data_IF_072808074751
#
_entry.id   IF_072808074751
#
_cell.length_a   1.000
_cell.length_b   1.000
_cell.length_c   1.000
_cell.angle_alpha   90.00
_cell.angle_beta   90.00
_cell.angle_gamma   90.00
#
_symmetry.space_group_name_H-M   'P 1'
#
loop_
_entity.id
_entity.type
_entity.pdbx_description
1 polymer ?
#
# COMPACT_ATOMS: atom_id res chain seq x y z
N UNK A 1 -24.35 17.93 -11.43
CA UNK A 1 -24.11 17.24 -12.63
C UNK A 1 -23.21 17.93 -13.23
N UNK A 2 -23.02 19.75 -13.48
CA UNK A 2 -21.95 19.89 -14.08
C UNK A 2 -20.57 19.83 -13.40
N UNK A 3 -20.64 19.98 -12.19
CA UNK A 3 -19.22 19.86 -11.31
C UNK A 3 -18.86 18.25 -11.68
N UNK A 4 -19.31 16.79 -12.16
CA UNK A 4 -18.83 16.06 -11.92
C UNK A 4 -18.69 16.18 -13.12
N UNK A 5 -19.29 16.43 -14.29
CA UNK A 5 -18.39 16.60 -16.01
C UNK A 5 -17.38 17.02 -15.71
N UNK A 6 -16.97 18.45 -15.46
CA UNK A 6 -16.03 19.35 -15.32
C UNK A 6 -14.62 18.68 -14.84
N UNK A 7 -14.91 17.79 -13.55
CA UNK A 7 -13.84 17.00 -12.40
C UNK A 7 -13.36 15.85 -13.57
N UNK A 8 -14.40 15.61 -14.24
CA UNK A 8 -14.12 14.30 -15.24
C UNK A 8 -13.03 14.79 -16.53
N UNK A 9 -13.68 15.75 -17.17
CA UNK A 9 -12.50 16.80 -17.98
C UNK A 9 -11.20 16.80 -17.32
N UNK A 10 -11.33 17.72 -16.65
CA UNK A 10 -9.82 18.21 -16.24
C UNK A 10 -9.30 17.09 -15.83
N UNK A 11 -9.58 16.22 -15.09
CA UNK A 11 -9.09 14.25 -14.65
C UNK A 11 -8.42 13.66 -16.40
N UNK A 12 -9.41 13.91 -17.17
CA UNK A 12 -9.05 13.28 -18.61
C UNK A 12 -7.78 14.37 -19.07
N UNK A 13 -7.75 15.51 -19.06
CA UNK A 13 -7.20 16.35 -19.24
C UNK A 13 -5.24 16.16 -18.80
N UNK A 14 -5.42 15.95 -17.34
CA UNK A 14 -4.57 15.67 -16.63
C UNK A 14 -3.57 14.49 -17.64
N UNK A 15 -4.40 12.88 -16.79
CA UNK A 15 -3.68 11.82 -17.79
C UNK A 15 -3.33 12.25 -18.99
N UNK A 16 -3.93 12.90 -20.17
CA UNK A 16 -3.51 13.15 -21.92
C UNK A 16 -2.24 13.94 -21.34
N UNK A 17 -2.16 15.03 -20.62
CA UNK A 17 -0.81 15.60 -20.46
C UNK A 17 0.20 14.66 -20.38
N UNK A 18 -0.24 13.98 -19.06
CA UNK A 18 1.09 13.23 -18.09
C UNK A 18 1.69 11.98 -19.31
N UNK A 19 0.91 11.54 -20.42
CA UNK A 19 0.96 10.81 -21.38
C UNK A 19 1.81 11.72 -22.68
N UNK A 20 1.64 12.89 -22.51
CA UNK A 20 2.08 13.46 -24.10
C UNK A 20 3.61 13.81 -23.59
N UNK A 21 3.71 14.44 -22.28
CA UNK A 21 5.12 14.73 -21.17
C UNK A 21 5.53 13.23 -20.68
N UNK A 22 5.30 12.16 -20.92
CA UNK A 22 5.78 11.00 -19.98
C UNK A 22 7.45 11.17 -20.21
N UNK A 23 8.08 11.46 -21.80
CA UNK A 23 10.04 11.46 -21.17
C UNK A 23 10.34 12.59 -20.33
N UNK A 24 9.11 13.48 -19.86
CA UNK A 24 10.01 14.27 -18.93
C UNK A 24 9.52 14.32 -17.61
N UNK A 25 8.14 13.34 -17.66
CA UNK A 25 7.66 12.93 -16.10
C UNK A 25 8.50 12.13 -15.52
N UNK A 26 8.87 10.73 -16.36
CA UNK A 26 9.32 9.46 -15.92
C UNK A 26 10.80 9.75 -15.26
N UNK A 27 11.30 10.97 -15.67
CA UNK A 27 12.95 11.08 -14.80
C UNK A 27 12.91 11.51 -13.33
N UNK A 28 13.18 10.29 -12.80
CA UNK A 28 12.85 10.21 -11.09
C UNK A 28 14.38 10.94 -10.92
N UNK A 29 14.21 12.58 -10.50
CA UNK A 29 16.12 13.11 -10.04
C UNK A 29 16.52 12.48 -9.00
N UNK A 30 17.79 12.26 -9.38
CA UNK A 30 18.37 11.98 -7.53
C UNK A 30 17.87 12.52 -6.70
N UNK A 31 17.60 11.54 -5.77
CA UNK A 31 17.32 12.27 -4.21
C UNK A 31 17.71 11.60 -3.72
N UNK A 32 18.76 12.81 -1.63
CA UNK A 32 19.77 11.57 -1.10
C UNK A 32 18.75 10.52 -0.09
N UNK A 33 17.19 11.42 -0.04
CA UNK A 33 16.04 10.27 0.20
C UNK A 33 16.19 9.21 -0.06
N UNK A 34 15.45 9.07 -1.49
CA UNK A 34 15.17 8.34 -2.34
C UNK A 34 16.17 7.15 -2.28
N UNK A 35 17.91 7.58 -2.41
CA UNK A 35 18.93 6.64 -2.84
C UNK A 35 19.16 6.16 -1.44
N UNK A 36 18.82 6.67 -0.37
CA UNK A 36 19.35 6.10 0.98
C UNK A 36 17.90 5.10 1.35
N UNK A 37 17.39 5.08 1.00
CA UNK A 37 16.01 4.34 1.57
C UNK A 37 15.58 3.21 0.06
N UNK A 38 16.40 3.30 -0.77
CA UNK A 38 16.00 2.35 -2.06
C UNK A 38 17.38 1.40 -2.33
N UNK A 39 18.19 1.72 -0.72
CA UNK A 39 19.78 1.17 -0.73
C UNK A 39 20.43 1.25 -2.10
N UNK A 40 20.71 2.65 -2.87
CA UNK A 40 21.13 3.08 -3.80
C UNK A 40 20.46 2.31 -5.50
N UNK A 41 18.65 2.96 -5.20
CA UNK A 41 18.25 3.03 -6.45
C UNK A 41 18.20 1.43 -7.02
N UNK A 42 17.85 0.22 -5.87
CA UNK A 42 17.92 -0.85 -5.74
C UNK A 42 16.74 -1.32 -6.00
N UNK A 43 15.46 -0.49 -5.94
CA UNK A 43 14.32 -1.06 -5.87
C UNK A 43 13.17 -0.37 -6.42
N UNK A 44 11.58 -0.14 -6.62
CA UNK A 44 11.24 0.21 -7.13
C UNK A 44 10.53 1.86 -7.19
N UNK A 45 9.76 1.64 -6.58
CA UNK A 45 9.11 3.07 -6.03
C UNK A 45 9.74 4.26 -6.22
N UNK A 46 11.48 4.46 -6.10
CA UNK A 46 12.28 5.46 -5.69
C UNK A 46 13.20 5.63 -6.87
N UNK A 47 13.68 4.52 -7.60
CA UNK A 47 14.57 4.01 -8.66
C UNK A 47 14.17 5.31 -10.12
N UNK A 48 15.11 5.54 -10.64
CA UNK A 48 15.16 6.34 -11.93
C UNK A 48 14.77 5.22 -12.63
N UNK A 49 14.46 5.84 -13.76
CA UNK A 49 13.77 4.60 -15.08
C UNK A 49 15.21 4.71 -15.54
N UNK A 50 14.96 2.78 -15.79
CA UNK A 50 16.21 2.16 -16.35
C UNK A 50 16.04 0.41 -16.51
N UNK A 51 17.56 -0.23 -16.64
CA UNK A 51 17.06 -1.50 -16.39
C UNK A 51 16.56 -2.19 -14.92
N UNK A 52 17.27 -1.73 -14.25
CA UNK A 52 16.65 -1.97 -12.86
C UNK A 52 15.40 -1.85 -12.43
N UNK A 53 15.01 -0.70 -12.57
CA UNK A 53 13.24 -0.07 -12.57
C UNK A 53 12.80 -1.19 -13.40
N UNK A 54 12.92 -1.16 -14.16
CA UNK A 54 12.34 -2.39 -15.26
C UNK A 54 12.22 -3.58 -14.71
N UNK A 55 13.47 -4.29 -14.34
CA UNK A 55 13.09 -5.81 -13.79
C UNK A 55 12.50 -5.38 -12.28
N UNK A 56 12.91 -4.35 -11.31
CA UNK A 56 11.91 -4.34 -9.98
C UNK A 56 10.43 -4.64 -10.01
N UNK A 57 10.01 -3.14 -11.53
CA UNK A 57 8.71 -3.44 -12.07
C UNK A 57 8.04 -5.00 -12.75
N UNK A 58 9.03 -5.34 -13.02
CA UNK A 58 8.71 -7.12 -13.47
C UNK A 58 8.11 -7.63 -12.30
N UNK A 59 8.82 -7.92 -11.55
CA UNK A 59 8.70 -8.50 -9.89
C UNK A 59 7.67 -8.41 -9.42
N UNK A 60 7.38 -7.10 -9.43
CA UNK A 60 6.42 -6.56 -8.40
C UNK A 60 5.23 -7.32 -9.05
N UNK A 61 5.11 -6.87 -10.60
CA UNK A 61 4.39 -7.54 -11.40
C UNK A 61 3.32 -8.91 -11.34
N UNK A 62 4.90 -9.28 -11.66
CA UNK A 62 4.34 -10.86 -11.55
C UNK A 62 4.64 -11.62 -10.29
N UNK A 63 5.44 -11.11 -9.70
CA UNK A 63 5.23 -12.01 -8.09
C UNK A 63 4.88 -11.95 -7.04
N UNK A 64 4.49 -10.20 -6.59
CA UNK A 64 4.14 -9.81 -5.87
C UNK A 64 2.73 -8.83 -5.48
N UNK A 65 2.18 -8.41 -6.58
CA UNK A 65 0.98 -8.04 -6.69
C UNK A 65 0.16 -8.82 -7.69
N UNK A 66 -0.10 -10.34 -7.31
CA UNK A 66 -0.65 -10.83 -8.18
C UNK A 66 -2.22 -11.28 -7.33
N UNK A 67 -3.15 -11.09 -8.28
CA UNK A 67 -4.74 -11.59 -7.86
C UNK A 67 -4.43 -13.35 -6.74
N UNK A 68 -3.60 -13.91 -7.53
CA UNK A 68 -2.91 -15.17 -6.77
C UNK A 68 -2.19 -14.98 -5.04
N UNK A 69 -1.46 -14.48 -5.10
CA UNK A 69 -0.77 -13.42 -3.59
C UNK A 69 -1.99 -12.44 -2.91
N UNK A 70 -2.94 -11.54 -3.49
CA UNK A 70 -3.51 -10.89 -2.93
C UNK A 70 -4.38 -12.31 -2.07
N UNK A 71 -5.24 -13.25 -2.66
CA UNK A 71 -5.96 -13.91 -2.35
C UNK A 71 -5.01 -14.79 -1.13
N UNK A 72 -4.09 -15.51 -1.38
CA UNK A 72 -3.02 -16.41 -0.49
C UNK A 72 -3.22 -15.61 1.10
N UNK A 73 -3.19 -14.24 0.82
CA UNK A 73 -2.62 -13.08 1.95
C UNK A 73 -4.05 -12.81 2.62
N UNK A 74 -4.97 -13.65 2.33
CA UNK A 74 -6.72 -12.69 2.22
C UNK A 74 -6.77 -12.84 4.20
N UNK A 75 -6.64 -14.51 4.70
CA UNK A 75 -6.82 -14.93 6.04
C UNK A 75 -6.19 -13.79 6.89
N UNK A 76 -4.43 -13.50 6.59
CA UNK A 76 -3.43 -12.89 7.45
C UNK A 76 -4.06 -11.26 7.20
N UNK A 77 -4.64 -10.92 6.04
CA UNK A 77 -5.21 -9.07 6.30
C UNK A 77 -6.56 -9.41 7.36
N UNK A 78 -7.73 -10.52 6.74
CA UNK A 78 -8.97 -10.86 7.55
C UNK A 78 -8.55 -10.79 9.12
N UNK A 79 -7.39 -11.99 9.29
CA UNK A 79 -7.08 -11.74 11.24
C UNK A 79 -6.36 -10.00 11.37
N UNK A 80 -5.74 -9.27 10.97
CA UNK A 80 -5.60 -7.89 11.19
C UNK A 80 -7.01 -6.97 11.53
N UNK A 81 -8.01 -7.35 10.41
CA UNK A 81 -9.07 -6.27 10.04
C UNK A 81 -10.19 -6.55 11.77
N UNK A 82 -10.05 -7.97 12.15
CA UNK A 82 -10.57 -8.72 13.06
C UNK A 82 -9.78 -7.50 14.46
N UNK A 83 -8.98 -7.76 14.39
CA UNK A 83 -8.45 -6.79 15.39
C UNK A 83 -8.84 -5.45 16.09
N UNK A 84 -8.81 -4.80 14.23
CA UNK A 84 -9.05 -3.46 14.41
C UNK A 84 -10.77 -3.46 14.85
N UNK A 85 -11.56 -4.01 14.36
CA UNK A 85 -12.74 -4.23 14.94
C UNK A 85 -12.42 -4.38 16.35
N UNK A 86 -12.27 -5.31 17.06
CA UNK A 86 -11.71 -5.74 18.61
C UNK A 86 -11.39 -4.03 19.46
N UNK A 87 -10.71 -3.78 18.42
CA UNK A 87 -9.66 -2.60 19.16
C UNK A 87 -10.61 -1.04 19.18
N UNK A 88 -11.43 -1.01 18.37
CA UNK A 88 -12.65 0.37 18.29
C UNK A 88 -13.74 -0.34 19.20
N UNK A 89 -14.02 -1.44 18.89
CA UNK A 89 -15.29 -1.95 20.17
C UNK A 89 -15.01 -1.71 21.76
N UNK A 90 -13.62 -2.21 21.76
CA UNK A 90 -13.06 -1.78 23.20
C UNK A 90 -13.33 -0.39 23.69
N UNK A 91 -12.62 1.05 22.55
CA UNK A 91 -12.48 2.03 23.14
C UNK A 91 -14.01 2.44 23.04
N UNK A 92 -14.86 2.23 22.86
CA UNK A 92 -16.00 2.45 22.85
C UNK A 92 -16.68 1.66 24.07
N UNK A 93 -16.04 1.09 24.75
CA UNK A 93 -16.75 0.40 26.14
C UNK A 93 -15.81 0.87 27.51
N UNK A 94 -14.37 1.34 27.32
CA UNK A 94 -13.61 1.89 28.28
C UNK A 94 -14.00 3.59 28.71
N UNK A 95 -14.85 3.51 30.10
CA UNK A 95 -15.56 4.41 30.42
C UNK A 95 -14.11 5.92 30.58
N UNK A 96 -13.08 5.87 30.65
CA UNK A 96 -12.07 6.52 30.41
C UNK A 96 -11.75 7.41 29.10
N UNK A 97 -11.83 7.21 28.38
CA UNK A 97 -12.17 7.41 26.62
C UNK A 97 -13.63 7.50 26.58
N UNK A 98 -13.78 8.69 25.96
CA UNK A 98 -15.36 9.28 25.67
C UNK A 98 -16.05 8.33 24.61
N UNK A 99 -15.58 7.14 23.96
CA UNK A 99 -15.75 6.79 23.00
C UNK A 99 -15.17 7.22 21.92
N UNK A 100 -14.31 8.27 22.07
CA UNK A 100 -13.33 8.74 20.83
C UNK A 100 -12.10 7.94 20.39
N UNK A 101 -12.13 8.16 19.31
CA UNK A 101 -10.69 6.48 18.52
C UNK A 101 -10.57 8.04 17.75
N UNK A 102 -9.23 7.95 17.64
CA UNK A 102 -8.04 8.65 16.79
C UNK A 102 -8.12 7.56 15.80
N UNK A 103 -8.59 8.34 14.29
CA UNK A 103 -8.89 7.42 13.30
C UNK A 103 -7.96 7.15 12.41
N UNK A 104 -6.82 8.04 12.31
CA UNK A 104 -5.58 7.87 11.79
C UNK A 104 -4.49 7.22 12.43
N UNK A 105 -4.62 6.91 13.96
CA UNK A 105 -3.70 6.11 14.62
C UNK A 105 -4.28 4.95 14.79
N UNK A 106 -5.41 4.20 14.68
CA UNK A 106 -6.08 3.28 14.74
C UNK A 106 -5.98 2.52 13.21
N UNK A 107 -5.75 3.50 11.96
CA UNK A 107 -5.70 2.93 10.73
C UNK A 107 -4.35 2.78 10.27
N UNK A 108 -3.18 3.48 11.09
CA UNK A 108 -2.28 3.59 10.94
C UNK A 108 -1.49 2.22 11.31
N UNK A 109 -2.14 2.02 12.31
CA UNK A 109 -1.42 0.74 13.15
C UNK A 109 -2.29 -0.60 12.79
N UNK A 110 -3.36 -0.86 12.25
CA UNK A 110 -4.14 -1.83 10.63
C UNK A 110 -3.42 -1.85 9.82
N UNK A 111 -2.98 -1.22 9.30
CA UNK A 111 -1.82 -1.20 7.79
C UNK A 111 -0.42 -1.96 8.42
N UNK A 112 0.04 -1.08 9.48
CA UNK A 112 1.31 -1.46 10.39
C UNK A 112 1.17 -3.00 10.17
N UNK A 113 -0.06 -3.73 11.30
CA UNK A 113 0.21 -4.62 11.10
C UNK A 113 0.00 -5.48 10.13
N UNK A 114 -0.91 -5.17 9.29
CA UNK A 114 -1.15 -5.70 7.75
C UNK A 114 0.34 -6.22 7.28
N UNK A 115 1.06 -5.02 7.21
CA UNK A 115 2.24 -5.66 6.35
C UNK A 115 3.11 -6.26 6.98
N UNK A 116 3.34 -6.16 8.68
CA UNK A 116 3.90 -6.64 9.25
C UNK A 116 3.69 -8.58 9.20
N UNK A 117 2.46 -8.46 9.63
CA UNK A 117 2.00 -10.28 9.44
C UNK A 117 1.98 -10.75 7.84
N UNK A 118 2.21 -10.15 6.89
CA UNK A 118 2.07 -10.03 5.43
C UNK A 118 3.94 -10.70 4.92
N UNK A 119 4.39 -9.66 5.68
CA UNK A 119 5.71 -10.10 4.94
C UNK A 119 7.17 -11.04 5.87
N UNK A 120 6.58 -11.63 7.11
CA UNK A 120 7.19 -12.52 8.07
C UNK A 120 8.17 -12.01 9.26
N UNK A 121 7.60 -12.07 10.71
CA UNK A 121 8.48 -12.06 11.32
C UNK A 121 8.74 -13.61 12.19
N UNK A 122 7.92 -14.18 11.52
CA UNK A 122 7.00 -15.27 12.75
C UNK A 122 6.87 -16.88 11.93
N UNK A 123 7.79 -17.42 11.89
CA UNK A 123 7.57 -19.12 11.16
C UNK A 123 6.08 -19.85 10.53
N UNK A 124 5.47 -18.41 9.95
CA UNK A 124 4.25 -19.34 9.06
C UNK A 124 4.85 -19.45 7.81
N UNK A 125 4.72 -20.12 7.02
CA UNK A 125 4.95 -20.51 5.80
C UNK A 125 4.56 -19.77 4.85
N UNK A 126 4.58 -19.22 3.71
CA UNK A 126 3.86 -18.60 2.58
C UNK A 126 3.89 -16.59 2.59
N UNK A 127 4.86 -16.34 2.98
CA UNK A 127 4.51 -14.97 3.17
C UNK A 127 5.52 -13.88 1.52
N UNK A 128 5.33 -12.99 2.13
CA UNK A 128 6.20 -12.11 1.16
C UNK A 128 7.38 -12.10 0.90
N UNK A 129 8.17 -12.12 2.07
CA UNK A 129 9.58 -12.46 1.84
C UNK A 129 10.12 -13.34 1.31
N UNK A 130 9.04 -14.91 1.80
CA UNK A 130 9.34 -16.53 1.05
C UNK A 130 8.76 -15.95 -0.34
N UNK A 131 8.06 -15.64 -0.94
CA UNK A 131 7.87 -14.74 -2.24
C UNK A 131 8.90 -14.23 -2.90
N UNK A 132 9.73 -13.47 -2.55
CA UNK A 132 11.08 -12.81 -3.26
C UNK A 132 12.31 -14.12 -3.24
N UNK A 133 12.65 -14.48 -2.03
CA UNK A 133 13.38 -15.64 -1.65
C UNK A 133 13.53 -16.50 -3.12
N UNK A 134 12.33 -17.42 -3.00
CA UNK A 134 11.82 -18.17 -4.04
C UNK A 134 11.92 -17.83 -5.56
N UNK A 135 11.92 -16.42 -5.86
CA UNK A 135 11.79 -16.13 -7.57
C UNK A 135 13.25 -16.46 -7.92
N UNK A 136 12.97 -16.88 -8.86
CA UNK A 136 14.29 -17.77 -9.81
C UNK A 136 14.57 -17.39 -11.20
N UNK A 137 15.49 -17.07 -11.74
CA UNK A 137 15.70 -17.23 -13.40
C UNK A 137 16.08 -18.60 -13.56
N UNK A 138 15.41 -18.52 -15.42
CA UNK A 138 15.49 -19.44 -16.33
C UNK A 138 16.31 -21.11 -15.76
N UNK A 139 17.97 -20.58 -15.44
CA UNK A 139 18.52 -21.39 -14.61
C UNK A 139 18.53 -22.03 -13.56
N UNK A 140 17.35 -21.55 -12.76
CA UNK A 140 17.44 -21.75 -11.36
C UNK A 140 18.38 -21.22 -9.83
N UNK A 141 18.97 -20.25 -10.70
CA UNK A 141 19.53 -19.11 -9.93
C UNK A 141 18.19 -17.74 -9.53
N UNK A 142 18.92 -17.59 -8.31
CA UNK A 142 18.10 -16.91 -7.14
C UNK A 142 17.83 -15.24 -8.77
N UNK A 143 16.34 -14.76 -8.59
CA UNK A 143 16.30 -13.57 -9.11
C UNK A 143 16.61 -12.55 -8.95
N UNK A 144 16.61 -12.52 -7.40
CA UNK A 144 17.08 -10.86 -6.71
C UNK A 144 18.23 -11.46 -5.75
N UNK A 145 19.07 -10.37 -5.19
CA UNK A 145 20.24 -10.41 -4.81
C UNK A 145 19.60 -9.78 -3.23
N UNK A 146 20.44 -10.42 -1.93
CA UNK A 146 19.88 -10.19 -0.35
C UNK A 146 19.67 -8.87 -0.77
N UNK A 147 20.22 -7.60 -1.19
CA UNK A 147 20.34 -6.61 -0.76
C UNK A 147 19.25 -6.20 -1.54
N UNK A 148 18.63 -6.60 -2.57
CA UNK A 148 17.32 -5.86 -3.38
C UNK A 148 16.13 -6.35 -2.52
N UNK A 149 16.23 -7.71 -1.86
CA UNK A 149 15.16 -8.29 -1.20
C UNK A 149 14.74 -7.19 0.22
N UNK A 150 16.02 -7.12 0.94
CA UNK A 150 15.99 -6.23 1.85
C UNK A 150 15.30 -4.67 1.44
N UNK A 151 16.45 -4.27 0.32
CA UNK A 151 15.52 -2.66 0.50
C UNK A 151 14.21 -2.82 -0.21
N UNK A 152 13.76 -3.47 -0.93
CA UNK A 152 12.41 -3.92 -1.35
C UNK A 152 11.78 -4.00 -0.24
N UNK A 153 11.59 -4.68 0.68
CA UNK A 153 10.94 -5.42 2.02
C UNK A 153 10.55 -3.46 2.70
N UNK A 154 11.83 -2.95 2.87
CA UNK A 154 11.96 -2.02 3.12
C UNK A 154 10.91 -0.73 2.44
N UNK A 155 11.28 -0.64 1.43
CA UNK A 155 10.12 0.53 0.61
C UNK A 155 9.13 0.27 0.52
N UNK A 156 8.75 -1.41 0.69
CA UNK A 156 6.78 -1.72 0.85
C UNK A 156 6.46 -1.29 1.99
N UNK A 157 7.00 -1.64 3.72
CA UNK A 157 6.73 -0.95 4.86
C UNK A 157 6.62 0.15 4.93
N UNK A 158 7.26 1.43 4.12
CA UNK A 158 7.03 2.92 4.07
C UNK A 158 5.87 3.40 3.30
N UNK A 159 5.53 2.86 1.98
CA UNK A 159 4.57 2.99 1.17
C UNK A 159 3.21 2.70 1.79
N UNK A 160 3.11 1.20 2.32
CA UNK A 160 2.23 0.71 2.95
C UNK A 160 1.17 0.95 4.09
N UNK A 161 1.76 1.87 4.70
CA UNK A 161 1.27 2.53 5.87
C UNK A 161 0.65 3.68 5.95
N UNK A 162 1.55 5.02 5.68
CA UNK A 162 0.98 6.07 5.52
C UNK A 162 -0.11 6.66 4.51
N UNK A 163 0.05 6.09 3.34
CA UNK A 163 -0.90 6.22 2.07
C UNK A 163 -2.14 6.01 2.28
N UNK A 164 -2.33 4.67 2.91
CA UNK A 164 -4.09 4.35 2.69
C UNK A 164 -4.51 4.56 4.34
N UNK A 165 -3.55 4.81 5.26
CA UNK A 165 -4.08 5.37 6.91
C UNK A 165 -5.01 6.77 6.39
N UNK A 166 -3.88 7.37 5.94
CA UNK A 166 -4.91 8.41 5.70
C UNK A 166 -5.91 8.91 4.44
N UNK A 167 -6.05 7.95 3.81
CA UNK A 167 -7.16 7.53 2.89
C UNK A 167 -8.33 7.51 3.76
N UNK A 168 -8.17 6.42 5.15
CA UNK A 168 -9.06 5.74 5.79
C UNK A 168 -9.38 7.18 6.53
N UNK A 169 -8.47 8.07 6.97
CA UNK A 169 -9.06 9.09 7.54
C UNK A 169 -9.63 10.39 6.78
N UNK A 170 -9.37 10.60 5.64
CA UNK A 170 -10.24 11.66 5.06
C UNK A 170 -11.70 10.89 4.22
N UNK A 171 -11.59 9.71 4.07
CA UNK A 171 -12.72 9.00 3.60
C UNK A 171 -13.68 9.12 4.98
N UNK A 172 -12.95 8.79 6.08
CA UNK A 172 -14.26 8.86 7.53
C UNK A 172 -14.21 10.19 7.55
N UNK A 173 -13.57 10.84 7.84
CA UNK A 173 -13.69 12.54 7.76
C UNK A 173 -14.90 13.23 6.96
N UNK A 174 -14.63 12.84 5.73
CA UNK A 174 -16.23 13.53 4.47
C UNK A 174 -17.37 12.67 5.22
N UNK A 175 -17.19 11.33 4.87
CA UNK A 175 -18.85 10.60 6.12
C UNK A 175 -19.31 11.69 6.94
N UNK A 176 -18.62 11.40 7.79
CA UNK A 176 -18.84 11.57 8.95
C UNK A 176 -19.71 13.52 8.99
N UNK A 177 -18.98 14.30 7.83
CA UNK A 177 -18.91 15.81 7.59
C UNK A 177 -20.35 15.79 6.03
N UNK A 178 -20.81 14.55 6.21
CA UNK A 178 -21.87 14.47 5.23
C UNK A 178 -22.74 13.31 5.50
N UNK A 179 -23.68 13.28 6.15
CA UNK A 179 -24.87 12.21 7.09
C UNK A 179 -25.21 11.63 5.81
N UNK A 180 -25.96 12.01 4.74
CA UNK A 180 -26.38 11.00 3.65
C UNK A 180 -25.70 10.18 2.83
N UNK A 181 -24.21 10.19 3.19
CA UNK A 181 -23.25 9.41 2.34
C UNK A 181 -22.88 8.62 3.70
N UNK A 182 -22.67 8.90 4.42
CA UNK A 182 -22.28 7.73 5.64
C UNK A 182 -23.64 6.65 5.75
N UNK A 183 -25.17 7.04 5.83
CA UNK A 183 -26.24 6.59 5.92
C UNK A 183 -26.27 5.53 4.99
N UNK A 184 -25.92 5.71 3.80
CA UNK A 184 -26.15 5.52 2.58
C UNK A 184 -24.75 4.13 2.21
N UNK A 185 -23.56 4.14 2.98
CA UNK A 185 -22.81 3.21 2.93
C UNK A 185 -22.71 2.30 3.87
N UNK A 186 -23.94 2.58 5.16
CA UNK A 186 -23.80 1.64 6.01
C UNK A 186 -25.00 0.73 5.23
N UNK A 187 -26.26 1.49 4.29
CA UNK A 187 -27.22 0.70 4.16
C UNK A 187 -26.99 -0.16 2.82
N UNK A 188 -25.46 0.15 2.18
CA UNK A 188 -24.69 -0.95 1.29
C UNK A 188 -24.24 -2.25 2.14
N UNK A 189 -23.51 -1.99 3.23
CA UNK A 189 -22.78 -3.04 4.04
C UNK A 189 -24.00 -4.50 4.95
N UNK A 190 -25.49 -3.88 4.80
CA UNK A 190 -26.34 -4.42 5.67
C UNK A 190 -27.13 -5.66 4.07
#
# INVERSE_FOLDING_TARGET
MLVNKLAFRWIHNHIEFLKKQEAIFDSRPDAMSARITSDGYLTLALSPSGDQWTKMRKVMRSGVLTNKVFQRLYAKRRKEADHLVRYVYNQCKDPDTIGCVNVNDAACHYCSNVIRKMKGLKSEEDDILDLLINLKKSRNEPLLSTREIKALIVEIMIETVYNPSNAVEWALAEMINQPDILAKACEELN
#
